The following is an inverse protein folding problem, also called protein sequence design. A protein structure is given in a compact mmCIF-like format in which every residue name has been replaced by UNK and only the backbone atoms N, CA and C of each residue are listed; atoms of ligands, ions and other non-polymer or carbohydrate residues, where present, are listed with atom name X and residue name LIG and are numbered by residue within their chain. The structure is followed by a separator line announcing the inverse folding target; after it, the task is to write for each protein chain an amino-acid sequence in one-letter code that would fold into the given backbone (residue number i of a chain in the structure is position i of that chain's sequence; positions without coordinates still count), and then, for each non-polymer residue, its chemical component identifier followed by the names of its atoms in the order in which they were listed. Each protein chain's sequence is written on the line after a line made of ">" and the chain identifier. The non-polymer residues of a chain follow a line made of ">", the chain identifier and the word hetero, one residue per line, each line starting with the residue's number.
data_IF_586319442290
#
_entry.id   IF_586319442290
#
_cell.length_a   1.000
_cell.length_b   1.000
_cell.length_c   1.000
_cell.angle_alpha   90.00
_cell.angle_beta   90.00
_cell.angle_gamma   90.00
#
_symmetry.space_group_name_H-M   'P 1'
#
loop_
_entity.id
_entity.type
_entity.pdbx_description
1 polymer ?
#
# COMPACT_ATOMS: atom_id res chain seq x y z
N UNK A 1 -35.17 1.34 -24.33
CA UNK A 1 -35.47 1.63 -23.25
C UNK A 1 -34.52 0.61 -22.05
N UNK A 2 -34.90 -0.73 -22.52
CA UNK A 2 -34.36 -2.10 -21.69
C UNK A 2 -33.43 -2.20 -22.12
N UNK A 3 -31.93 -1.88 -23.11
CA UNK A 3 -30.92 -1.63 -23.10
C UNK A 3 -30.23 -0.86 -22.67
N UNK A 4 -30.86 0.87 -22.45
CA UNK A 4 -30.04 1.66 -22.01
C UNK A 4 -30.48 1.80 -19.96
N UNK A 5 -31.52 0.74 -19.77
CA UNK A 5 -31.27 0.25 -18.53
C UNK A 5 -30.14 -1.01 -18.10
N UNK A 6 -30.08 -1.82 -18.95
CA UNK A 6 -29.22 -2.76 -18.92
C UNK A 6 -27.40 -2.52 -19.00
N UNK A 7 -27.30 -1.22 -19.65
CA UNK A 7 -25.96 -0.82 -19.87
C UNK A 7 -25.58 0.41 -18.48
N UNK A 8 -26.78 1.24 -18.07
CA UNK A 8 -26.47 1.76 -16.35
C UNK A 8 -26.67 0.40 -15.69
N UNK A 9 -26.94 -0.64 -15.67
CA UNK A 9 -26.71 -1.48 -14.40
C UNK A 9 -25.59 -2.08 -14.41
N UNK A 10 -24.82 -2.45 -15.82
CA UNK A 10 -23.65 -2.55 -16.08
C UNK A 10 -22.76 -1.03 -15.27
N UNK A 11 -23.06 -0.47 -15.91
CA UNK A 11 -21.79 0.85 -15.37
C UNK A 11 -21.50 0.69 -14.02
N UNK A 12 -22.93 0.56 -13.09
CA UNK A 12 -23.21 0.56 -11.80
C UNK A 12 -22.83 -0.45 -11.10
N UNK A 13 -22.84 -1.25 -11.51
CA UNK A 13 -22.17 -2.48 -11.08
C UNK A 13 -20.85 -2.88 -11.13
N UNK A 14 -19.94 -2.26 -12.77
CA UNK A 14 -18.54 -2.34 -12.67
C UNK A 14 -17.80 -0.99 -11.85
N UNK A 15 -18.60 0.04 -12.06
CA UNK A 15 -17.75 1.34 -11.11
C UNK A 15 -17.76 1.03 -9.67
N UNK A 16 -19.27 0.31 -8.98
CA UNK A 16 -19.21 0.28 -7.90
C UNK A 16 -18.26 -0.65 -7.45
N UNK A 17 -18.16 -2.32 -8.19
CA UNK A 17 -17.22 -2.98 -7.70
C UNK A 17 -15.63 -2.72 -7.62
N UNK A 18 -15.17 -2.21 -9.01
CA UNK A 18 -13.78 -1.31 -8.92
C UNK A 18 -13.54 -0.60 -7.85
N UNK A 19 -14.76 0.44 -6.92
CA UNK A 19 -14.55 1.35 -5.83
C UNK A 19 -14.46 0.70 -4.55
N UNK A 20 -15.16 -0.57 -4.68
CA UNK A 20 -14.91 -1.44 -3.52
C UNK A 20 -13.62 -2.00 -3.40
N UNK A 21 -12.59 -2.30 -4.56
CA UNK A 21 -11.55 -2.84 -4.50
C UNK A 21 -10.73 -1.66 -4.43
N UNK A 22 -10.58 -1.01 -5.11
CA UNK A 22 -9.99 0.41 -4.74
C UNK A 22 -9.73 0.73 -3.40
N UNK A 23 -10.87 0.65 -2.48
CA UNK A 23 -11.35 0.88 -0.81
C UNK A 23 -10.14 -0.16 -0.10
N UNK A 24 -10.38 -1.51 -0.59
CA UNK A 24 -9.68 -2.76 0.08
C UNK A 24 -8.12 -2.72 -0.16
N UNK A 25 -7.55 -2.58 -1.25
CA UNK A 25 -6.37 -2.06 -1.56
C UNK A 25 -5.56 -0.99 -0.66
N UNK A 26 -6.33 0.34 -0.65
CA UNK A 26 -5.55 1.74 -0.74
C UNK A 26 -6.05 0.78 1.61
N UNK A 27 -6.76 0.45 2.00
CA UNK A 27 -6.69 -0.09 3.49
C UNK A 27 -6.05 -0.80 3.94
N UNK A 28 -5.42 -1.72 2.41
CA UNK A 28 -4.32 -3.26 2.93
C UNK A 28 -2.95 -2.48 2.90
N UNK A 29 -2.66 -1.37 2.14
CA UNK A 29 -1.49 -0.66 1.92
C UNK A 29 -1.18 -0.07 3.53
N UNK A 30 -2.32 0.88 3.59
CA UNK A 30 -2.54 1.80 4.40
C UNK A 30 -1.71 0.90 6.39
N UNK A 31 -2.29 -0.22 6.12
CA UNK A 31 -2.24 -0.84 7.61
C UNK A 31 -1.20 -1.84 6.88
N UNK A 32 -0.52 -1.81 6.22
CA UNK A 32 1.03 -2.39 6.21
C UNK A 32 2.10 -1.64 6.47
N UNK A 33 1.58 -0.42 5.81
CA UNK A 33 2.77 0.65 6.00
C UNK A 33 2.80 1.22 7.38
N UNK A 34 1.67 1.08 8.47
CA UNK A 34 1.66 1.70 9.55
C UNK A 34 2.35 0.19 10.33
N UNK A 35 2.12 -0.51 9.88
CA UNK A 35 2.29 -1.62 10.90
C UNK A 35 4.41 -1.88 10.80
N UNK A 36 4.56 -1.62 9.48
CA UNK A 36 6.03 -1.23 8.78
C UNK A 36 6.76 -0.22 9.89
N UNK A 37 5.84 0.88 10.01
CA UNK A 37 6.59 1.96 10.85
C UNK A 37 6.72 1.87 12.36
N UNK A 38 5.36 0.82 12.83
CA UNK A 38 5.62 0.49 13.71
C UNK A 38 6.92 -0.40 14.42
N UNK A 39 6.80 -1.46 13.91
CA UNK A 39 7.98 -2.43 13.70
C UNK A 39 9.32 -1.74 13.48
N UNK A 40 9.50 -0.96 12.58
CA UNK A 40 10.42 -0.02 12.49
C UNK A 40 11.08 0.74 13.87
N UNK A 41 10.04 1.54 14.16
CA UNK A 41 9.80 2.45 15.30
C UNK A 41 10.81 1.51 17.14
N UNK A 42 9.92 0.46 16.80
CA UNK A 42 10.42 -0.07 17.76
C UNK A 42 11.65 -0.72 18.46
N UNK A 43 12.27 -1.29 16.47
CA UNK A 43 13.33 -1.76 16.29
C UNK A 43 14.37 -0.94 16.39
N UNK A 44 14.27 0.24 16.03
CA UNK A 44 15.37 1.32 16.21
C UNK A 44 15.06 1.82 17.89
N UNK A 45 14.53 1.81 18.65
CA UNK A 45 14.34 1.80 20.20
C UNK A 45 15.36 0.77 20.37
N UNK A 46 15.08 -0.45 20.13
CA UNK A 46 15.84 -1.58 20.98
C UNK A 46 17.28 -1.31 20.38
N UNK A 47 17.37 -1.00 19.10
CA UNK A 47 19.07 -0.80 18.68
C UNK A 47 19.69 0.41 19.16
N UNK A 48 19.03 1.39 20.01
CA UNK A 48 18.98 2.71 20.77
C UNK A 48 20.05 2.23 22.06
N UNK A 49 19.30 1.46 22.82
CA UNK A 49 19.38 0.83 24.33
C UNK A 49 20.27 -0.58 24.19
N UNK A 50 20.62 -1.22 22.33
CA UNK A 50 21.29 -2.21 22.83
C UNK A 50 22.64 -2.33 23.55
N UNK A 51 23.44 -1.16 23.10
CA UNK A 51 24.85 -1.47 23.82
C UNK A 51 25.19 -0.87 25.11
N UNK A 52 23.97 -0.38 26.04
CA UNK A 52 23.74 -0.56 27.51
C UNK A 52 24.22 -2.02 28.03
N UNK A 53 23.61 -3.15 27.29
CA UNK A 53 23.54 -4.43 27.66
C UNK A 53 24.89 -5.20 27.13
N UNK A 54 25.63 -4.94 26.31
CA UNK A 54 26.62 -5.73 25.51
C UNK A 54 27.70 -5.03 24.86
N UNK A 55 28.69 -5.70 25.92
CA UNK A 55 30.22 -4.70 24.94
C UNK A 55 30.79 -4.96 23.49
N UNK A 56 30.27 -3.69 23.05
CA UNK A 56 30.54 -4.08 21.52
C UNK A 56 31.92 -3.41 21.07
N UNK A 57 32.73 -3.77 19.94
CA UNK A 57 33.57 -3.34 19.76
C UNK A 57 33.70 -1.91 19.19
N UNK A 58 34.43 -1.29 18.78
CA UNK A 58 34.69 -0.04 17.43
C UNK A 58 33.85 -0.21 16.62
N UNK A 59 33.86 -0.92 15.43
CA UNK A 59 33.46 -1.33 14.59
C UNK A 59 31.65 -1.83 14.76
N UNK A 60 31.45 -2.49 15.68
CA UNK A 60 30.55 -2.64 15.66
C UNK A 60 29.41 -2.26 16.05
N UNK A 61 30.56 -0.97 16.88
CA UNK A 61 29.29 0.18 18.04
C UNK A 61 28.94 1.53 16.70
N UNK A 62 29.79 1.69 15.65
CA UNK A 62 29.80 2.49 14.45
C UNK A 62 28.94 1.92 13.35
N UNK A 63 29.10 0.46 13.24
CA UNK A 63 27.46 0.03 12.23
C UNK A 63 26.27 0.34 12.74
N UNK A 64 26.13 -0.13 14.51
CA UNK A 64 24.84 0.24 14.96
C UNK A 64 24.48 1.34 15.37
N UNK A 65 24.81 2.47 15.36
CA UNK A 65 24.91 3.67 15.34
C UNK A 65 24.51 4.11 13.77
N UNK A 66 25.44 3.72 12.74
CA UNK A 66 25.00 4.23 11.23
C UNK A 66 23.54 3.76 10.94
N UNK A 67 23.66 2.29 11.46
CA UNK A 67 22.30 1.37 11.06
C UNK A 67 20.97 2.61 11.66
N UNK A 68 20.85 2.95 12.89
CA UNK A 68 20.42 3.52 13.62
C UNK A 68 19.77 4.80 13.36
N UNK A 69 20.88 5.24 12.28
CA UNK A 69 20.47 6.50 11.77
C UNK A 69 19.87 6.23 10.64
N UNK A 70 20.06 5.51 9.81
CA UNK A 70 19.82 5.47 8.67
C UNK A 70 18.32 4.85 8.57
N UNK A 71 17.81 3.77 9.48
CA UNK A 71 16.59 3.47 10.04
C UNK A 71 15.76 4.05 10.59
N UNK A 72 16.08 5.14 11.23
CA UNK A 72 15.15 7.06 11.50
C UNK A 72 15.10 7.52 10.74
N UNK A 73 16.06 7.46 9.29
CA UNK A 73 15.75 8.58 8.33
C UNK A 73 14.59 7.64 7.39
N UNK A 74 14.77 6.52 7.47
CA UNK A 74 14.11 6.08 6.47
C UNK A 74 12.57 6.03 6.94
N UNK A 75 12.52 5.56 8.23
CA UNK A 75 10.55 5.35 9.43
C UNK A 75 10.28 7.16 9.01
N UNK A 76 11.25 8.03 8.87
CA UNK A 76 10.75 9.91 8.86
C UNK A 76 9.89 9.75 7.03
N UNK A 77 11.17 9.47 6.02
CA UNK A 77 10.40 8.79 4.67
C UNK A 77 9.34 8.26 4.93
N UNK A 78 9.02 7.08 5.27
CA UNK A 78 7.81 6.24 5.25
C UNK A 78 6.58 7.02 5.37
N UNK A 79 6.96 7.43 6.70
CA UNK A 79 5.77 8.36 7.38
C UNK A 79 5.29 9.40 6.68
N UNK A 80 5.96 10.09 6.31
CA UNK A 80 5.54 11.16 4.98
C UNK A 80 5.15 10.72 4.24
N UNK A 81 5.39 10.00 3.49
CA UNK A 81 4.77 9.45 2.11
C UNK A 81 3.56 8.89 2.57
N UNK A 82 3.31 7.55 3.90
CA UNK A 82 2.32 7.29 4.28
C UNK A 82 1.21 8.67 4.52
N UNK A 83 1.51 9.71 5.09
CA UNK A 83 0.58 10.45 5.59
C UNK A 83 0.26 11.32 4.04
N UNK A 84 1.24 11.70 3.25
CA UNK A 84 0.92 12.78 1.98
C UNK A 84 0.05 11.79 0.90
N UNK A 85 0.24 10.43 1.00
CA UNK A 85 -0.49 9.45 0.05
C UNK A 85 -2.22 9.30 0.83
N UNK A 86 -2.12 9.87 1.90
CA UNK A 86 -3.98 10.04 2.17
C UNK A 86 -4.65 8.34 1.78
N UNK A 87 -4.01 7.22 2.31
CA UNK A 87 -4.46 5.85 1.81
C UNK A 87 -5.90 5.45 2.62
N UNK A 88 -6.14 5.91 4.03
CA UNK A 88 -7.23 5.62 4.68
C UNK A 88 -8.60 6.56 4.18
N UNK A 89 -8.37 7.76 4.00
CA UNK A 89 -9.23 8.95 4.08
C UNK A 89 -9.64 8.37 2.45
N UNK A 90 -8.72 8.18 1.55
CA UNK A 90 -9.17 7.64 -0.09
C UNK A 90 -9.97 6.10 0.30
N UNK A 91 -9.59 4.96 1.10
CA UNK A 91 -10.14 3.86 1.24
C UNK A 91 -11.80 3.93 1.01
N UNK A 92 -11.80 4.93 2.61
CA UNK A 92 -13.48 5.42 3.13
C UNK A 92 -14.42 5.85 1.91
N UNK A 93 -13.51 7.04 1.66
CA UNK A 93 -14.32 7.19 0.37
C UNK A 93 -14.78 6.24 -1.05
N UNK A 94 -13.86 6.07 -1.47
CA UNK A 94 -14.24 4.61 -1.94
C UNK A 94 -15.37 3.71 -1.56
N UNK A 95 -15.02 3.11 -0.23
CA UNK A 95 -16.05 2.69 0.21
C UNK A 95 -17.72 3.37 -0.05
N UNK A 96 -18.03 4.22 0.48
CA UNK A 96 -19.10 5.20 0.46
C UNK A 96 -19.59 5.37 -0.74
N UNK A 97 -18.82 5.61 -1.95
CA UNK A 97 -19.16 6.05 -3.05
C UNK A 97 -19.36 4.49 -3.88
N UNK A 98 -19.40 3.56 -3.27
CA UNK A 98 -19.46 2.17 -3.83
C UNK A 98 -20.77 1.96 -3.21
N UNK A 99 -20.94 2.26 -1.92
CA UNK A 99 -22.27 1.55 -1.41
C UNK A 99 -23.65 2.49 -1.80
N UNK A 100 -23.51 3.85 -2.08
CA UNK A 100 -24.89 4.72 -3.06
C UNK A 100 -24.31 4.44 -4.19
N UNK A 101 -23.28 3.98 -4.80
CA UNK A 101 -23.65 3.26 -6.48
C UNK A 101 -24.71 1.78 -5.94
N UNK A 102 -23.96 1.13 -5.21
CA UNK A 102 -25.04 0.01 -5.14
C UNK A 102 -26.40 0.39 -4.79
N UNK A 103 -26.66 1.19 -3.94
CA UNK A 103 -28.10 1.79 -3.37
C UNK A 103 -29.04 1.72 -4.87
N UNK A 104 -28.38 2.84 -5.48
CA UNK A 104 -28.80 3.33 -7.45
C UNK A 104 -29.00 1.92 -8.02
N UNK A 105 -28.12 1.39 -7.91
CA UNK A 105 -27.99 -0.34 -8.52
C UNK A 105 -29.39 -1.04 -8.15
N UNK A 106 -29.40 -1.15 -7.16
CA UNK A 106 -30.70 -1.93 -6.18
C UNK A 106 -31.98 -1.44 -6.72
N UNK A 107 -31.90 0.00 -6.68
CA UNK A 107 -33.32 1.15 -7.04
C UNK A 107 -33.58 0.78 -8.33
N UNK A 108 -32.45 1.08 -9.13
CA UNK A 108 -32.95 0.36 -10.66
C UNK A 108 -33.09 -1.50 -11.07
N UNK A 109 -32.31 -1.62 -10.36
CA UNK A 109 -33.15 -3.46 -10.71
C UNK A 109 -34.50 -3.90 -10.32
N UNK A 110 -35.11 -3.12 -9.01
CA UNK A 110 -36.65 -3.37 -8.39
C UNK A 110 -37.07 -2.87 -9.36
N UNK A 111 -36.97 -1.79 -9.89
CA UNK A 111 -37.79 -1.11 -10.71
C UNK A 111 -37.82 -1.50 -12.35
N UNK A 112 -37.16 -1.99 -12.74
CA UNK A 112 -36.83 -2.23 -14.36
C UNK A 112 -38.00 -2.61 -15.03
N UNK A 113 -38.81 -3.34 -14.27
CA UNK A 113 -40.11 -3.73 -15.05
C UNK A 113 -40.84 -2.12 -14.46
N UNK A 114 -41.57 -1.52 -15.31
CA UNK A 114 -42.36 -0.30 -15.63
C UNK A 114 -41.45 0.99 -15.29
N UNK A 115 -40.17 1.22 -15.40
CA UNK A 115 -39.64 2.22 -15.45
C UNK A 115 -39.56 3.53 -16.65
N UNK A 116 -40.15 4.36 -16.07
CA UNK A 116 -40.77 5.55 -16.90
C UNK A 116 -39.05 5.91 -17.38
N UNK A 117 -39.05 7.01 -18.37
CA UNK A 117 -37.73 8.17 -18.72
C UNK A 117 -37.73 8.95 -17.91
N UNK A 118 -38.17 9.73 -17.06
CA UNK A 118 -38.03 10.72 -16.23
C UNK A 118 -37.69 9.71 -14.79
N UNK A 119 -38.28 8.62 -14.58
CA UNK A 119 -37.16 8.03 -13.39
C UNK A 119 -35.87 7.44 -13.61
N UNK A 120 -35.89 7.05 -14.85
CA UNK A 120 -34.34 6.58 -15.10
C UNK A 120 -33.44 7.89 -15.46
N UNK A 121 -34.21 8.97 -15.84
CA UNK A 121 -33.05 10.37 -16.01
C UNK A 121 -33.07 10.93 -14.48
N UNK A 122 -33.80 10.53 -13.84
CA UNK A 122 -33.39 10.61 -12.19
C UNK A 122 -32.31 9.53 -11.73
N UNK A 123 -32.31 8.96 -11.85
CA UNK A 123 -31.38 7.59 -11.40
C UNK A 123 -30.12 7.95 -12.04
N UNK A 124 -29.82 7.92 -13.41
CA UNK A 124 -28.70 8.59 -14.31
C UNK A 124 -28.53 10.08 -13.81
N UNK A 125 -29.12 10.31 -13.63
CA UNK A 125 -28.58 11.98 -12.51
C UNK A 125 -28.15 11.82 -11.23
N UNK A 126 -28.47 10.91 -10.12
CA UNK A 126 -27.95 10.46 -9.02
C UNK A 126 -26.87 9.79 -9.34
N UNK A 127 -26.50 9.18 -10.52
CA UNK A 127 -25.18 8.12 -10.37
C UNK A 127 -24.38 9.22 -10.96
N UNK A 128 -24.52 10.51 -11.66
CA UNK A 128 -23.58 11.22 -12.33
C UNK A 128 -23.20 12.24 -10.84
N UNK A 129 -23.73 12.38 -9.72
CA UNK A 129 -23.79 13.27 -8.31
C UNK A 129 -22.91 12.25 -8.05
N UNK A 130 -23.21 10.96 -7.69
CA UNK A 130 -22.04 10.42 -6.77
C UNK A 130 -20.93 10.16 -7.31
N UNK A 131 -20.86 9.98 -8.91
CA UNK A 131 -19.43 10.39 -9.39
C UNK A 131 -18.19 12.00 -8.93
N UNK A 132 -19.69 13.07 -9.17
CA UNK A 132 -19.20 14.37 -8.82
C UNK A 132 -18.73 14.39 -7.11
N UNK A 133 -19.87 14.01 -6.56
CA UNK A 133 -19.66 14.39 -4.70
C UNK A 133 -17.95 14.28 -4.52
N UNK A 134 -18.16 12.64 -4.82
CA UNK A 134 -16.50 12.18 -4.36
C UNK A 134 -15.03 12.42 -5.30
N UNK A 135 -15.86 12.90 -6.54
CA UNK A 135 -14.35 13.23 -7.37
C UNK A 135 -13.13 12.38 -7.37
N UNK A 136 -12.91 11.41 -7.09
CA UNK A 136 -11.94 10.24 -6.81
C UNK A 136 -11.90 9.11 -8.08
N UNK A 137 -11.05 9.15 -9.14
CA UNK A 137 -11.00 7.80 -9.43
C UNK A 137 -10.01 7.11 -8.76
N UNK A 138 -10.48 5.74 -9.22
CA UNK A 138 -9.58 4.55 -8.95
C UNK A 138 -8.12 4.11 -10.37
N UNK A 139 -7.50 3.73 -9.39
CA UNK A 139 -6.57 2.73 -10.77
C UNK A 139 -7.30 1.53 -10.92
N UNK A 140 -6.64 1.41 -12.31
CA UNK A 140 -6.79 0.57 -13.61
C UNK A 140 -6.52 -0.73 -12.86
N UNK A 141 -5.76 -1.03 -11.58
CA UNK A 141 -5.73 -2.43 -11.41
C UNK A 141 -6.92 -2.56 -10.54
N UNK A 142 -7.94 -1.84 -10.13
CA UNK A 142 -8.80 -2.11 -9.27
C UNK A 142 -10.09 -2.47 -10.13
N UNK A 143 -10.05 -2.17 -11.69
CA UNK A 143 -10.47 -2.38 -12.69
C UNK A 143 -10.48 -3.97 -13.25
N UNK A 144 -9.47 -4.03 -13.12
CA UNK A 144 -8.95 -5.48 -13.30
C UNK A 144 -9.16 -6.29 -12.56
N UNK A 145 -8.87 -5.76 -11.63
CA UNK A 145 -9.39 -6.78 -9.94
C UNK A 145 -11.01 -7.41 -10.29
N UNK A 146 -11.72 -6.26 -10.66
CA UNK A 146 -13.10 -6.69 -10.85
C UNK A 146 -13.61 -7.77 -11.72
N UNK A 147 -12.68 -6.77 -13.14
CA UNK A 147 -12.84 -7.91 -14.23
C UNK A 147 -12.15 -9.82 -13.96
N UNK A 148 -11.38 -9.54 -12.94
CA UNK A 148 -10.60 -11.27 -12.15
C UNK A 148 -11.86 -11.18 -11.65
N UNK A 149 -12.61 -10.95 -10.70
CA UNK A 149 -13.86 -11.62 -9.73
C UNK A 149 -14.66 -11.90 -10.71
N UNK A 150 -15.41 -11.30 -12.08
CA UNK A 150 -16.61 -11.43 -12.82
C UNK A 150 -15.91 -11.68 -13.88
N UNK A 151 -15.42 -13.02 -14.49
CA UNK A 151 -14.37 -13.49 -15.46
C UNK A 151 -15.72 -13.92 -16.31
N UNK A 152 -16.37 -14.49 -15.94
CA UNK A 152 -17.78 -14.71 -16.71
C UNK A 152 -18.72 -13.47 -17.54
N UNK A 153 -18.54 -12.26 -17.02
CA UNK A 153 -18.98 -11.08 -17.75
C UNK A 153 -17.86 -10.33 -18.60
N UNK A 154 -16.80 -11.13 -18.83
CA UNK A 154 -15.15 -10.40 -19.39
C UNK A 154 -14.74 -11.46 -19.58
N UNK A 155 -15.23 -11.56 -21.20
CA UNK A 155 -14.41 -12.34 -22.13
C UNK A 155 -12.97 -12.89 -22.27
N UNK A 156 -12.18 -13.20 -21.49
CA UNK A 156 -10.63 -12.72 -21.12
C UNK A 156 -9.98 -14.13 -21.46
N UNK A 157 -8.55 -13.90 -22.64
CA UNK A 157 -7.92 -14.87 -22.27
C UNK A 157 -6.87 -15.23 -21.40
N UNK A 158 -6.55 -16.50 -21.04
CA UNK A 158 -5.70 -17.29 -20.07
C UNK A 158 -4.50 -15.93 -19.72
N UNK A 159 -3.71 -15.57 -21.00
CA UNK A 159 -2.31 -14.96 -20.70
C UNK A 159 -2.75 -13.14 -19.84
N UNK A 160 -4.39 -12.72 -20.46
CA UNK A 160 -4.96 -11.85 -19.60
C UNK A 160 -4.67 -12.04 -18.18
N UNK A 161 -5.73 -13.12 -17.60
CA UNK A 161 -6.20 -13.56 -16.88
C UNK A 161 -4.54 -13.43 -15.55
N UNK A 162 -3.84 -13.86 -16.37
CA UNK A 162 -2.05 -13.82 -15.37
C UNK A 162 -1.54 -12.69 -15.42
N UNK A 163 -1.73 -11.93 -16.46
CA UNK A 163 -0.86 -10.99 -16.18
C UNK A 163 -1.76 -9.63 -14.73
N UNK A 164 -2.65 -9.47 -15.16
CA UNK A 164 -3.63 -9.06 -14.69
C UNK A 164 -3.52 -9.36 -13.12
N UNK A 165 -3.38 -10.83 -12.98
CA UNK A 165 -3.21 -11.25 -11.44
C UNK A 165 -1.96 -10.66 -10.79
N UNK A 166 -0.93 -10.45 -11.63
CA UNK A 166 -0.11 -10.74 -11.03
C UNK A 166 0.42 -8.89 -10.92
N UNK A 167 -0.48 -8.15 -11.71
CA UNK A 167 -0.14 -6.53 -11.97
C UNK A 167 -1.00 -5.85 -10.32
N UNK A 168 -2.29 -6.41 -10.52
CA UNK A 168 -3.45 -6.73 -8.71
C UNK A 168 -2.34 -6.78 -7.96
N UNK A 169 -1.92 -8.28 -7.61
CA UNK A 169 -0.83 -8.40 -6.73
C UNK A 169 0.26 -7.33 -6.34
N UNK A 170 1.03 -7.61 -7.51
CA UNK A 170 2.01 -6.08 -7.35
C UNK A 170 1.26 -4.77 -6.62
N UNK A 171 0.62 -4.35 -7.40
CA UNK A 171 0.19 -3.01 -6.33
C UNK A 171 -0.50 -2.85 -5.41
N UNK A 172 -0.74 -4.25 -4.47
CA UNK A 172 -0.82 -4.68 -3.00
C UNK A 172 0.01 -4.78 -2.27
N UNK A 173 1.56 -5.02 -2.83
CA UNK A 173 2.61 -5.48 -2.43
C UNK A 173 3.91 -4.29 -2.59
N UNK A 174 4.00 -4.06 -3.84
CA UNK A 174 5.40 -3.43 -3.98
C UNK A 174 5.21 -1.99 -2.94
N UNK A 175 4.58 -1.40 -2.19
CA UNK A 175 4.70 -0.25 -1.47
C UNK A 175 5.54 -0.94 0.06
N UNK A 176 4.82 -1.65 0.51
CA UNK A 176 5.88 -2.30 1.49
C UNK A 176 6.79 -3.42 1.73
N UNK A 177 6.75 -3.82 0.48
CA UNK A 177 7.95 -4.88 0.13
C UNK A 177 9.69 -4.32 0.08
N UNK A 178 9.27 -3.09 -0.77
CA UNK A 178 10.64 -2.15 -1.17
C UNK A 178 10.91 -1.92 0.55
N UNK A 179 10.24 -0.97 1.66
CA UNK A 179 10.71 -0.72 2.59
C UNK A 179 10.98 -2.20 3.55
N UNK A 180 10.26 -3.00 3.32
CA UNK A 180 10.94 -4.48 4.19
C UNK A 180 11.90 -4.70 3.95
N UNK A 181 12.40 -4.75 2.44
CA UNK A 181 13.57 -5.37 1.44
C UNK A 181 14.64 -4.44 1.96
N UNK A 182 14.75 -2.81 2.20
CA UNK A 182 15.81 -2.00 2.55
C UNK A 182 16.25 -1.98 4.13
N UNK A 183 15.29 -2.44 4.79
CA UNK A 183 15.27 -2.70 6.22
C UNK A 183 15.80 -3.79 6.77
N UNK A 184 15.22 -4.55 6.46
CA UNK A 184 15.87 -5.89 6.22
C UNK A 184 17.81 -6.20 6.25
N UNK A 185 17.66 -6.12 4.59
CA UNK A 185 18.93 -5.43 4.61
C UNK A 185 20.10 -4.60 5.27
N UNK A 186 19.61 -3.76 5.98
CA UNK A 186 19.98 -3.03 7.23
C UNK A 186 20.35 -3.56 8.15
N UNK A 187 19.35 -4.55 8.42
CA UNK A 187 19.30 -5.18 9.76
C UNK A 187 21.06 -6.32 9.78
N UNK A 188 20.79 -7.01 8.77
CA UNK A 188 21.72 -7.96 7.97
C UNK A 188 22.63 -7.87 8.34
N UNK A 189 23.01 -6.73 7.66
CA UNK A 189 24.34 -5.89 7.47
C UNK A 189 25.01 -5.72 8.73
N UNK A 190 24.07 -4.87 9.93
CA UNK A 190 24.69 -5.12 10.68
C UNK A 190 24.91 -5.84 12.01
N UNK A 191 23.92 -6.96 11.80
CA UNK A 191 24.22 -8.44 12.22
C UNK A 191 25.35 -8.85 11.85
N UNK A 192 25.65 -8.66 11.05
CA UNK A 192 27.00 -9.60 10.26
C UNK A 192 28.07 -8.66 10.38
N UNK A 193 28.28 -7.43 11.04
CA UNK A 193 29.28 -6.95 11.13
C UNK A 193 29.86 -6.96 12.65
N UNK A 194 28.57 -6.94 13.57
CA UNK A 194 28.55 -7.35 14.99
C UNK A 194 29.25 -9.16 15.41
N UNK A 195 28.97 -9.91 14.48
CA UNK A 195 29.59 -10.86 14.42
C UNK A 195 30.91 -10.85 14.03
N UNK A 196 31.47 -10.08 12.89
CA UNK A 196 32.49 -9.89 11.80
C UNK A 196 34.03 -9.82 13.17
N UNK A 197 34.42 -10.96 13.28
CA UNK A 197 36.02 -11.08 13.97
C UNK A 197 36.69 -9.63 13.96
N UNK A 198 37.40 -8.77 15.00
CA UNK A 198 38.18 -7.76 14.08
C UNK A 198 39.54 -8.50 14.59
N UNK A 199 40.19 -8.39 12.61
CA UNK A 199 41.77 -8.71 13.04
C UNK A 199 42.51 -8.15 13.65
N UNK A 200 43.88 -8.70 13.90
CA UNK A 200 44.43 -7.77 14.86
C UNK A 200 44.74 -6.77 13.78
N UNK A 201 45.14 -6.87 12.84
CA UNK A 201 45.73 -5.91 11.57
C UNK A 201 44.74 -4.70 11.93
N UNK A 202 43.24 -4.57 11.88
CA UNK A 202 42.32 -3.70 12.08
C UNK A 202 42.46 -3.10 13.33
N UNK A 203 42.76 -3.72 14.43
CA UNK A 203 43.04 -3.31 16.06
C UNK A 203 44.52 -2.53 16.17
N UNK A 204 45.14 -2.54 15.24
CA UNK A 204 46.40 -2.22 15.06
C UNK A 204 46.40 -0.93 14.34
N UNK A 205 45.49 -0.55 13.35
CA UNK A 205 45.03 0.25 12.27
C UNK A 205 44.87 1.55 13.38
N UNK A 206 43.29 1.20 13.97
CA UNK A 206 42.51 1.95 14.32
C UNK A 206 43.43 2.40 15.92
N UNK A 207 44.04 1.81 16.84
CA UNK A 207 44.94 2.34 17.54
C UNK A 207 46.24 3.16 17.06
N UNK A 208 46.81 3.00 16.02
CA UNK A 208 47.97 3.58 15.07
C UNK A 208 48.09 4.56 14.84
N UNK A 209 46.40 4.95 14.57
CA UNK A 209 46.07 6.51 13.96
C UNK A 209 45.87 7.11 15.18
N UNK A 210 45.96 6.89 16.51
CA UNK A 210 45.70 7.98 17.76
C UNK A 210 46.58 7.94 18.20
N UNK A 211 48.46 7.80 18.04
CA UNK A 211 49.78 8.13 18.39
C UNK A 211 49.61 9.84 18.29
N UNK A 212 49.85 10.33 19.06
CA UNK A 212 49.78 12.40 19.13
C UNK A 212 51.17 11.96 18.20
N UNK A 213 50.94 13.25 16.79
CA UNK A 213 52.71 13.69 16.85
C UNK A 213 53.01 14.36 18.01
N UNK A 214 54.17 13.74 18.31
CA UNK A 214 54.90 14.58 19.28
C UNK A 214 55.30 16.05 18.84
#
# INVERSE_FOLDING_TARGET
>A
MEKTIADLLRSLKTTAGARFNASKRLSHVDKRLTALTAFTSAFIIALTVFPKFVVLTKTGQSWLELTTIALSILLLASSVLQYASNHAVKAELFHRSALEMQELKRELQFRSAGLDEPQFMDISRRYNEVLQKYALNHDDVDFWRQQLDYRQDFQMSRWSIVCKTVKVWCAYVYPSIILFIIAAGLILVTAAALIWPETEAVQAAVNGLASPVD
#
